data_IF_800809684014
#
_entry.id   IF_800809684014
#
_cell.length_a   1.000
_cell.length_b   1.000
_cell.length_c   1.000
_cell.angle_alpha   90.00
_cell.angle_beta   90.00
_cell.angle_gamma   90.00
#
_symmetry.space_group_name_H-M   'P 1'
#
loop_
_entity.id
_entity.type
_entity.pdbx_description
1 polymer ?
#
# COMPACT_ATOMS: atom_id res chain seq x y z
N UNK A 1 -70.03 -45.51 -18.33
CA UNK A 1 -68.84 -46.21 -18.96
C UNK A 1 -67.69 -45.32 -19.14
N UNK A 2 -66.36 -45.35 -18.68
CA UNK A 2 -65.54 -44.63 -18.47
C UNK A 2 -64.57 -44.87 -19.91
N UNK A 3 -64.65 -43.70 -21.26
CA UNK A 3 -63.54 -44.03 -22.23
C UNK A 3 -61.90 -44.04 -21.81
N UNK A 4 -61.12 -44.28 -21.83
CA UNK A 4 -59.74 -43.94 -22.11
C UNK A 4 -59.01 -43.34 -22.90
N UNK A 5 -58.35 -42.15 -22.84
CA UNK A 5 -57.68 -41.66 -24.08
C UNK A 5 -56.00 -41.87 -23.57
N UNK A 6 -55.08 -42.11 -24.65
CA UNK A 6 -53.71 -42.56 -24.71
C UNK A 6 -53.00 -41.54 -24.35
N UNK A 7 -51.78 -42.13 -23.51
CA UNK A 7 -50.70 -41.09 -23.10
C UNK A 7 -50.10 -41.17 -23.98
N UNK A 8 -49.43 -39.86 -24.63
CA UNK A 8 -48.36 -39.49 -25.52
C UNK A 8 -47.88 -38.45 -25.68
N UNK A 9 -47.61 -37.86 -24.93
CA UNK A 9 -47.04 -36.27 -25.06
C UNK A 9 -46.15 -35.82 -23.82
N UNK A 10 -45.45 -37.19 -22.98
CA UNK A 10 -44.74 -36.58 -21.83
C UNK A 10 -43.32 -36.68 -22.18
N UNK A 11 -42.32 -36.99 -23.31
CA UNK A 11 -41.32 -37.23 -23.41
C UNK A 11 -40.28 -36.18 -24.00
N UNK A 12 -41.12 -35.50 -24.49
CA UNK A 12 -40.13 -34.16 -25.31
C UNK A 12 -40.23 -33.11 -24.54
N UNK A 13 -40.29 -32.94 -23.41
CA UNK A 13 -39.81 -31.87 -22.65
C UNK A 13 -38.63 -31.68 -21.68
N UNK A 14 -38.42 -32.72 -21.32
CA UNK A 14 -37.61 -33.21 -20.62
C UNK A 14 -35.84 -33.03 -20.92
N UNK A 15 -35.85 -32.40 -22.21
CA UNK A 15 -34.93 -32.61 -22.59
C UNK A 15 -33.93 -30.82 -23.41
N UNK A 16 -35.41 -30.08 -23.32
CA UNK A 16 -34.98 -28.77 -23.67
C UNK A 16 -34.75 -28.00 -22.18
N UNK A 17 -34.89 -28.45 -21.64
CA UNK A 17 -34.50 -27.87 -19.74
C UNK A 17 -32.75 -27.96 -19.87
N UNK A 18 -32.38 -29.65 -20.37
CA UNK A 18 -31.12 -29.28 -19.95
C UNK A 18 -30.13 -29.01 -20.52
N UNK A 19 -30.61 -28.30 -21.78
CA UNK A 19 -29.61 -27.64 -23.22
C UNK A 19 -29.68 -26.60 -22.78
N UNK A 20 -30.94 -25.51 -21.95
CA UNK A 20 -30.53 -24.05 -21.74
C UNK A 20 -29.51 -24.02 -20.38
N UNK A 21 -29.29 -24.85 -19.92
CA UNK A 21 -28.26 -24.52 -18.28
C UNK A 21 -26.67 -24.86 -18.26
N UNK A 22 -26.82 -25.26 -20.11
CA UNK A 22 -24.98 -25.10 -20.60
C UNK A 22 -24.46 -24.06 -21.09
N UNK A 23 -25.52 -22.99 -21.44
CA UNK A 23 -25.17 -22.13 -22.11
C UNK A 23 -24.70 -20.55 -21.12
N UNK A 24 -24.98 -21.30 -19.68
CA UNK A 24 -24.77 -19.67 -19.18
C UNK A 24 -23.70 -19.97 -17.77
N UNK A 25 -22.80 -20.49 -18.32
CA UNK A 25 -21.54 -20.60 -17.82
C UNK A 25 -20.14 -20.21 -18.28
N UNK A 26 -20.57 -19.38 -19.01
CA UNK A 26 -19.19 -18.10 -20.24
C UNK A 26 -19.00 -16.83 -19.18
N UNK A 27 -19.50 -16.24 -18.11
CA UNK A 27 -19.18 -15.23 -17.61
C UNK A 27 -17.71 -15.40 -16.78
N UNK A 28 -17.21 -15.97 -17.15
CA UNK A 28 -15.54 -15.77 -16.37
C UNK A 28 -14.98 -14.66 -16.44
N UNK A 29 -15.60 -13.76 -15.38
CA UNK A 29 -15.00 -12.75 -13.98
C UNK A 29 -13.78 -11.70 -15.14
N UNK A 30 -14.10 -10.55 -15.28
CA UNK A 30 -13.23 -9.90 -15.62
C UNK A 30 -12.73 -9.53 -13.69
N UNK A 31 -11.48 -9.95 -13.49
CA UNK A 31 -10.95 -9.72 -12.17
C UNK A 31 -10.62 -7.89 -12.61
N UNK A 32 -11.59 -6.77 -11.78
CA UNK A 32 -10.94 -5.74 -12.28
C UNK A 32 -9.44 -5.60 -11.42
N UNK A 33 -8.80 -5.08 -12.15
CA UNK A 33 -7.61 -4.23 -12.17
C UNK A 33 -7.64 -2.80 -11.98
N UNK A 34 -8.92 -2.77 -10.82
CA UNK A 34 -8.40 -1.03 -10.04
C UNK A 34 -7.74 -1.15 -8.73
N UNK A 35 -6.63 -1.64 -8.34
CA UNK A 35 -5.28 -1.83 -7.70
C UNK A 35 -5.01 0.06 -7.14
N UNK A 36 -4.83 0.50 -8.39
CA UNK A 36 -4.04 2.04 -8.31
C UNK A 36 -4.90 3.37 -7.88
N UNK A 37 -6.09 2.97 -7.67
CA UNK A 37 -6.89 4.28 -6.85
C UNK A 37 -6.50 4.64 -5.50
N UNK A 38 -7.16 2.73 -4.88
CA UNK A 38 -7.28 2.44 -3.17
C UNK A 38 -6.03 2.64 -3.11
N UNK A 39 -4.36 2.29 -3.35
CA UNK A 39 -3.30 2.17 -2.92
C UNK A 39 -2.70 3.67 -2.15
N UNK A 40 -3.12 4.73 -3.22
CA UNK A 40 -2.49 6.27 -2.98
C UNK A 40 -3.22 6.55 -1.80
N UNK A 41 -4.89 6.28 -2.00
CA UNK A 41 -5.99 7.33 -0.42
C UNK A 41 -5.11 6.53 0.61
N UNK A 42 -4.95 5.21 0.89
CA UNK A 42 -4.19 5.00 1.94
C UNK A 42 -2.47 5.65 2.50
N UNK A 43 -2.07 6.08 1.37
CA UNK A 43 -0.86 6.67 1.93
C UNK A 43 -1.54 8.04 2.09
N UNK A 44 -1.70 8.76 1.49
CA UNK A 44 -2.42 10.24 2.24
C UNK A 44 -3.13 10.59 3.74
N UNK A 45 -4.04 9.53 3.20
CA UNK A 45 -4.76 9.49 4.98
C UNK A 45 -4.59 9.07 5.93
N UNK A 46 -2.96 9.38 6.70
CA UNK A 46 -2.09 8.56 7.73
C UNK A 46 -0.81 9.65 7.83
N UNK A 47 -0.65 9.68 9.04
CA UNK A 47 0.90 9.85 9.69
C UNK A 47 1.72 8.58 9.61
N UNK A 48 2.93 8.18 9.14
CA UNK A 48 3.58 7.41 9.30
C UNK A 48 4.48 7.33 10.33
N UNK A 49 4.85 6.62 11.18
CA UNK A 49 5.76 6.55 12.32
C UNK A 49 6.87 5.67 12.48
N UNK A 50 8.10 5.52 11.57
CA UNK A 50 9.29 4.86 11.49
C UNK A 50 9.00 3.41 12.62
N UNK A 51 9.12 2.26 12.30
CA UNK A 51 9.15 1.18 13.14
C UNK A 51 10.62 0.67 13.36
N UNK A 52 11.35 0.45 11.55
CA UNK A 52 12.12 -0.34 11.31
C UNK A 52 13.01 0.55 10.21
N UNK A 53 13.94 0.21 10.44
CA UNK A 53 15.25 1.22 9.35
C UNK A 53 16.26 0.39 9.14
N UNK A 54 16.63 -0.24 7.84
CA UNK A 54 17.88 -1.03 7.62
C UNK A 54 19.23 -0.05 7.77
N UNK A 55 20.49 -0.40 8.60
CA UNK A 55 21.42 0.34 9.04
C UNK A 55 22.27 -0.51 9.81
N UNK A 56 23.15 0.61 10.53
CA UNK A 56 24.08 0.17 11.52
C UNK A 56 23.92 -0.93 12.14
N UNK A 57 24.73 -1.56 12.62
CA UNK A 57 24.65 -2.25 13.95
C UNK A 57 24.03 -1.80 15.41
N UNK A 58 23.48 -0.96 14.72
CA UNK A 58 22.67 -0.14 16.30
C UNK A 58 21.56 -0.50 16.74
N UNK A 59 20.73 -0.96 18.06
CA UNK A 59 19.02 -1.33 17.84
C UNK A 59 18.23 0.23 17.46
N UNK A 60 16.90 -0.50 16.92
CA UNK A 60 16.03 0.88 16.48
C UNK A 60 16.31 1.74 17.33
N UNK A 61 16.05 1.57 18.79
CA UNK A 61 15.77 3.07 20.31
C UNK A 61 17.06 2.70 20.45
N UNK A 62 18.21 2.35 20.14
CA UNK A 62 19.19 3.63 20.32
C UNK A 62 19.59 4.16 19.19
N UNK A 63 18.93 3.88 17.97
CA UNK A 63 18.48 5.16 16.96
C UNK A 63 17.78 6.25 17.11
N UNK A 64 17.09 5.92 17.71
CA UNK A 64 15.95 7.26 17.97
C UNK A 64 15.56 6.78 19.15
N UNK A 65 16.54 7.18 20.62
CA UNK A 65 16.32 7.04 22.11
C UNK A 65 14.89 7.93 22.10
N UNK A 66 14.44 8.92 21.42
CA UNK A 66 13.79 10.47 22.16
C UNK A 66 12.42 10.17 21.55
N UNK A 67 12.99 10.24 20.12
CA UNK A 67 11.49 10.56 18.60
C UNK A 67 11.95 9.61 17.68
N UNK A 68 10.68 8.89 17.11
CA UNK A 68 10.88 8.50 15.88
C UNK A 68 10.53 9.32 14.84
N UNK A 69 11.23 9.05 13.75
CA UNK A 69 11.18 9.47 12.51
C UNK A 69 9.46 9.58 11.96
N UNK A 70 8.73 10.63 11.81
CA UNK A 70 7.12 10.62 11.37
C UNK A 70 7.35 11.64 10.13
N UNK A 71 6.58 10.96 9.34
CA UNK A 71 6.10 11.95 8.43
C UNK A 71 4.51 11.76 7.57
N UNK A 72 4.26 12.68 6.90
CA UNK A 72 2.82 12.71 6.54
C UNK A 72 3.21 13.15 4.58
N UNK A 73 2.40 12.54 3.92
CA UNK A 73 2.26 13.06 2.59
C UNK A 73 0.99 14.27 2.08
N UNK A 74 1.92 15.18 2.03
CA UNK A 74 0.58 16.52 1.65
C UNK A 74 0.60 16.47 0.15
N UNK A 75 -0.83 16.31 -0.43
CA UNK A 75 -1.04 16.71 -1.32
C UNK A 75 -1.00 17.76 -2.24
N UNK A 76 -0.74 18.52 -1.20
CA UNK A 76 -1.18 20.29 -1.87
C UNK A 76 0.62 20.93 -2.03
N UNK A 77 1.04 20.98 -1.71
CA UNK A 77 2.87 20.91 -1.25
C UNK A 77 3.20 19.80 -2.67
N UNK A 78 3.04 18.61 -2.70
CA UNK A 78 3.29 17.38 -3.39
C UNK A 78 4.93 16.89 -2.24
N UNK A 79 4.69 17.48 -0.93
CA UNK A 79 6.39 16.86 -0.49
C UNK A 79 5.79 16.08 0.89
N UNK A 80 6.59 14.91 1.58
CA UNK A 80 6.22 14.86 3.16
C UNK A 80 6.70 15.85 4.10
N UNK A 81 6.17 15.78 4.75
CA UNK A 81 6.35 16.47 6.10
C UNK A 81 6.16 15.78 7.11
N UNK A 82 7.23 16.13 7.76
CA UNK A 82 6.94 15.70 9.57
C UNK A 82 8.90 15.58 10.30
N UNK A 83 9.54 14.68 10.59
CA UNK A 83 10.54 14.58 11.78
C UNK A 83 11.23 13.81 11.15
N UNK A 84 12.72 13.84 11.51
CA UNK A 84 13.51 12.86 11.20
C UNK A 84 14.60 12.23 12.38
N UNK A 85 13.18 12.61 13.54
CA UNK A 85 13.94 11.95 15.02
C UNK A 85 14.53 12.72 15.49
N UNK A 86 14.97 13.79 14.82
CA UNK A 86 15.66 15.07 15.82
C UNK A 86 15.45 16.58 15.30
N UNK A 87 15.29 16.75 14.02
CA UNK A 87 14.82 17.57 13.50
C UNK A 87 14.17 17.91 12.64
N UNK A 88 13.06 18.95 12.06
CA UNK A 88 12.32 19.07 11.23
C UNK A 88 12.46 18.17 9.63
N UNK A 89 11.80 17.95 9.46
CA UNK A 89 12.16 16.86 7.93
C UNK A 89 10.95 17.22 6.79
N UNK A 90 11.08 17.65 5.16
CA UNK A 90 10.43 17.75 4.57
C UNK A 90 11.48 17.56 2.99
N UNK A 91 10.70 16.86 2.12
CA UNK A 91 11.22 16.52 1.17
C UNK A 91 9.68 16.28 -0.10
N UNK A 92 10.25 16.73 -1.18
CA UNK A 92 9.44 16.65 -2.19
C UNK A 92 9.25 15.09 -2.90
N UNK A 93 8.04 14.39 -3.17
CA UNK A 93 7.99 13.03 -3.43
C UNK A 93 7.37 13.08 -5.25
N UNK A 94 8.03 11.60 -5.86
CA UNK A 94 7.13 12.01 -6.76
C UNK A 94 6.80 10.44 -6.51
N UNK A 95 5.00 10.08 -7.56
CA UNK A 95 4.48 8.64 -7.25
C UNK A 95 4.29 8.20 -8.36
N UNK A 96 4.61 7.20 -9.33
CA UNK A 96 3.83 6.42 -10.08
C UNK A 96 3.43 4.80 -10.08
N UNK A 97 2.74 4.47 -10.09
CA UNK A 97 1.97 3.29 -9.50
C UNK A 97 2.15 2.97 -7.69
N UNK A 98 3.46 2.20 -8.14
CA UNK A 98 4.19 1.54 -7.33
C UNK A 98 5.56 2.34 -6.91
N UNK A 99 6.09 3.29 -7.63
CA UNK A 99 7.37 3.47 -7.70
C UNK A 99 7.34 4.91 -6.51
N UNK A 100 8.33 5.43 -5.54
CA UNK A 100 8.33 6.31 -4.96
C UNK A 100 9.62 6.80 -5.21
N UNK A 101 9.86 8.43 -5.02
CA UNK A 101 11.04 8.61 -4.92
C UNK A 101 11.03 9.85 -3.97
N UNK A 102 12.25 10.21 -3.47
CA UNK A 102 12.15 11.91 -2.73
C UNK A 102 13.60 12.58 -2.96
N UNK A 103 13.01 13.84 -3.23
CA UNK A 103 13.76 14.67 -3.87
C UNK A 103 15.26 14.82 -2.44
N UNK A 104 15.57 16.45 -2.80
CA UNK A 104 16.12 17.19 -1.73
C UNK A 104 15.65 17.34 -1.02
N UNK A 105 15.79 17.17 0.53
CA UNK A 105 15.07 17.70 1.87
C UNK A 105 15.36 19.08 1.94
N UNK A 106 14.04 19.70 2.31
CA UNK A 106 13.94 21.10 2.78
C UNK A 106 15.21 21.37 3.93
N UNK A 107 14.89 22.81 4.11
CA UNK A 107 15.89 23.71 5.18
C UNK A 107 15.13 23.01 6.57
N UNK A 108 16.06 22.47 6.74
CA UNK A 108 15.73 21.90 8.52
C UNK A 108 17.11 22.39 9.68
N UNK A 109 16.53 22.63 11.02
CA UNK A 109 17.50 22.88 12.26
C UNK A 109 18.68 22.00 11.74
N UNK A 110 20.20 22.95 12.57
CA UNK A 110 21.28 21.98 12.41
C UNK A 110 21.49 21.41 14.17
N UNK A 111 20.26 20.31 15.11
CA UNK A 111 20.54 19.59 15.86
C UNK A 111 20.97 18.71 15.89
N UNK A 112 21.89 18.09 17.01
CA UNK A 112 22.55 16.67 17.05
C UNK A 112 21.81 15.85 18.01
N UNK A 113 21.11 14.72 17.70
CA UNK A 113 20.60 14.09 18.36
C UNK A 113 21.31 12.64 18.17
N UNK A 114 22.49 12.73 18.03
CA UNK A 114 23.04 10.98 17.30
C UNK A 114 22.87 10.71 15.76
N UNK A 115 23.53 9.43 15.62
CA UNK A 115 23.47 8.78 14.05
C UNK A 115 22.04 8.84 13.35
N UNK A 116 20.84 8.80 14.25
CA UNK A 116 19.47 8.42 13.82
C UNK A 116 19.22 9.38 12.74
N UNK A 117 19.02 10.63 13.10
CA UNK A 117 18.84 11.36 11.80
C UNK A 117 19.65 11.14 10.17
N UNK A 118 20.46 11.28 10.42
CA UNK A 118 21.41 10.97 9.44
C UNK A 118 21.18 10.02 8.76
N UNK A 119 21.38 8.56 9.52
CA UNK A 119 20.65 7.55 8.78
C UNK A 119 19.72 7.46 7.97
N UNK A 120 18.49 7.98 8.66
CA UNK A 120 16.81 8.43 7.66
C UNK A 120 17.24 9.00 6.58
N UNK A 121 17.77 10.46 6.79
CA UNK A 121 18.06 11.09 5.74
C UNK A 121 18.48 10.47 4.83
N UNK A 122 19.53 9.72 4.79
CA UNK A 122 20.46 9.05 3.61
C UNK A 122 19.81 7.80 3.43
N UNK A 123 18.92 6.81 3.87
CA UNK A 123 18.01 6.26 3.67
C UNK A 123 16.79 6.86 3.00
N UNK A 124 16.34 8.02 3.07
CA UNK A 124 14.96 8.06 2.17
C UNK A 124 15.59 8.21 0.89
N UNK A 125 16.75 8.90 0.86
CA UNK A 125 17.07 9.28 -0.65
C UNK A 125 17.37 7.91 -1.40
N UNK A 126 17.52 6.52 -1.35
CA UNK A 126 17.99 5.49 -1.37
C UNK A 126 16.21 4.79 -2.22
N UNK A 127 15.33 5.16 -1.79
CA UNK A 127 13.85 4.37 -1.91
C UNK A 127 14.02 4.89 -3.41
N UNK A 128 13.41 3.93 -4.10
CA UNK A 128 12.75 3.92 -4.96
C UNK A 128 11.43 2.96 -5.17
N UNK A 129 10.47 2.86 -4.73
CA UNK A 129 9.36 1.83 -4.65
C UNK A 129 8.86 1.69 -3.17
N UNK A 130 7.31 1.96 -3.01
CA UNK A 130 6.94 1.26 -1.52
C UNK A 130 5.80 0.05 -2.07
N UNK A 131 5.07 -0.18 -0.99
CA UNK A 131 4.28 -1.32 -0.52
C UNK A 131 3.46 -1.05 0.64
N UNK A 132 2.38 -1.75 0.77
CA UNK A 132 1.52 -2.02 2.00
C UNK A 132 1.85 -3.49 2.10
N UNK A 133 1.83 -3.96 3.52
CA UNK A 133 1.98 -5.16 4.13
C UNK A 133 0.71 -5.67 4.04
N UNK A 134 0.08 -7.01 5.20
CA UNK A 134 -1.18 -7.02 5.08
C UNK A 134 -1.58 -6.60 6.33
N UNK A 135 -0.76 -5.70 7.36
CA UNK A 135 -1.55 -5.18 7.92
C UNK A 135 -1.20 -3.81 8.14
N UNK A 136 -1.17 -3.22 6.90
CA UNK A 136 -1.48 -2.08 6.46
C UNK A 136 -0.12 -1.01 6.51
N UNK A 137 0.70 -1.62 7.09
CA UNK A 137 2.14 -0.45 7.26
C UNK A 137 2.68 -0.33 6.35
N UNK A 138 3.47 0.75 5.88
CA UNK A 138 3.58 1.16 4.80
C UNK A 138 5.98 0.77 4.82
N UNK A 139 5.67 -0.02 3.45
CA UNK A 139 7.00 -0.60 3.65
C UNK A 139 8.07 0.71 2.27
N UNK A 140 8.89 0.81 2.41
CA UNK A 140 9.68 1.90 1.91
C UNK A 140 10.86 0.90 1.40
N UNK A 141 11.02 0.94 0.13
CA UNK A 141 11.94 -0.26 -0.26
C UNK A 141 13.04 -0.16 -1.13
N UNK A 142 14.10 -0.28 -1.09
CA UNK A 142 15.07 0.21 -2.34
C UNK A 142 15.27 -1.42 -3.81
N UNK A 143 14.24 -1.13 -4.67
CA UNK A 143 14.43 -2.30 -5.26
C UNK A 143 13.44 -3.12 -4.93
N UNK A 144 13.41 -4.08 -4.23
CA UNK A 144 12.65 -5.19 -3.93
C UNK A 144 12.47 -5.39 -2.57
N UNK A 145 13.77 -5.11 -1.95
CA UNK A 145 14.05 -5.22 -0.57
C UNK A 145 13.72 -3.99 0.52
N UNK A 146 12.93 -4.36 1.36
CA UNK A 146 12.30 -3.41 2.43
C UNK A 146 13.17 -2.82 3.34
N UNK A 147 13.74 -1.67 3.07
CA UNK A 147 14.69 -0.48 3.75
C UNK A 147 14.14 -0.21 5.07
N UNK A 148 12.95 0.14 4.87
CA UNK A 148 12.03 1.08 6.18
C UNK A 148 10.85 0.39 6.31
N UNK A 149 10.17 0.33 7.61
CA UNK A 149 8.79 -0.25 7.49
C UNK A 149 8.16 1.24 8.62
N UNK A 150 6.86 1.42 8.48
CA UNK A 150 6.00 2.59 9.06
C UNK A 150 4.59 1.80 9.28
N UNK A 151 4.39 2.42 10.94
CA UNK A 151 3.40 2.22 10.88
C UNK A 151 2.26 3.30 11.15
N UNK A 152 0.98 3.15 10.64
CA UNK A 152 0.18 4.02 10.56
C UNK A 152 -0.37 4.66 12.56
N UNK A 153 -0.24 6.06 12.78
CA UNK A 153 -0.34 7.18 13.94
C UNK A 153 -1.82 7.43 12.99
N UNK A 154 -3.05 7.60 14.54
CA UNK A 154 -3.63 8.64 14.26
C UNK A 154 -3.50 9.84 14.07
N UNK A 155 -3.99 10.87 13.38
CA UNK A 155 -3.94 12.03 13.66
C UNK A 155 -5.07 12.40 15.05
#
# INVERSE_FOLDING_TARGET
MICKRPQAIKLIRTKIQSIVFVLILSLVTSCGTQKNMVQNDQLYNATWQLEYISGPRIAFEGLFPDKKPEFKFDKGSNEVIGNSGCNGYSAPYTLNAKSISFGEPGPSTMMYCGQGEQQFRTMMKKINAYSFDADGKLNLMMNEVSMMRFKKVAN
#
